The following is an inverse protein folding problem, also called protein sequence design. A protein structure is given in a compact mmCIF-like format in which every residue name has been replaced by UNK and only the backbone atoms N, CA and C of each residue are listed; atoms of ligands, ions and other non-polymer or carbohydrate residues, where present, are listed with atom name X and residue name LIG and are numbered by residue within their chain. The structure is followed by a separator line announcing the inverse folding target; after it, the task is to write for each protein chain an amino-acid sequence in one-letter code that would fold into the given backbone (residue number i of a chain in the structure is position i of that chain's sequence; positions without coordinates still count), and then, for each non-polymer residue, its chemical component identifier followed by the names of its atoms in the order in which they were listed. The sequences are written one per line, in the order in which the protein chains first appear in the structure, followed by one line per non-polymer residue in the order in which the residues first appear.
data_IF_874654179099
#
_entry.id   IF_874654179099
#
_cell.length_a   1.000
_cell.length_b   1.000
_cell.length_c   1.000
_cell.angle_alpha   90.00
_cell.angle_beta   90.00
_cell.angle_gamma   90.00
#
_symmetry.space_group_name_H-M   'P 1'
#
loop_
_entity.id
_entity.type
_entity.pdbx_description
1 polymer ?
#
# COMPACT_ATOMS: atom_id res chain seq x y z
N UNK A 1 -23.71 1.59 60.99
CA UNK A 1 -24.65 2.11 59.92
C UNK A 1 -24.68 1.81 58.74
N UNK A 2 -25.48 0.99 58.43
CA UNK A 2 -26.63 0.67 57.88
C UNK A 2 -26.63 1.34 56.95
N UNK A 3 -27.58 1.32 55.55
CA UNK A 3 -28.00 -0.32 54.75
C UNK A 3 -27.15 0.52 53.26
N UNK A 4 -27.12 -0.76 52.56
CA UNK A 4 -28.22 -1.78 52.05
C UNK A 4 -29.26 -1.81 51.29
N UNK A 5 -29.45 -2.72 50.36
CA UNK A 5 -30.39 -3.17 49.08
C UNK A 5 -30.52 -2.64 47.93
N UNK A 6 -30.91 -2.54 46.97
CA UNK A 6 -31.60 -4.40 46.34
C UNK A 6 -31.26 -4.46 44.94
N UNK A 7 -30.93 -5.53 44.73
CA UNK A 7 -30.89 -6.40 43.42
C UNK A 7 -32.61 -6.93 43.06
N UNK A 8 -32.24 -6.96 41.89
CA UNK A 8 -33.58 -7.60 41.35
C UNK A 8 -33.63 -8.45 39.76
N UNK A 9 -33.37 -9.36 40.20
CA UNK A 9 -33.09 -10.35 39.29
C UNK A 9 -34.02 -10.87 38.26
N UNK A 10 -34.59 -11.21 36.99
CA UNK A 10 -35.74 -11.82 36.63
C UNK A 10 -35.27 -12.91 35.47
N UNK A 11 -35.33 -14.33 35.49
CA UNK A 11 -34.85 -15.55 34.87
C UNK A 11 -36.13 -15.77 34.16
N UNK A 12 -36.86 -16.69 33.38
CA UNK A 12 -37.45 -17.65 32.95
C UNK A 12 -37.68 -17.75 31.38
N UNK A 13 -37.89 -18.36 30.34
CA UNK A 13 -37.59 -19.34 30.22
C UNK A 13 -38.77 -19.68 29.27
N UNK A 14 -38.46 -20.37 27.97
CA UNK A 14 -39.27 -21.02 27.00
C UNK A 14 -40.50 -20.81 26.91
N UNK A 15 -41.04 -20.97 25.18
CA UNK A 15 -41.71 -21.79 24.61
C UNK A 15 -41.73 -22.03 23.19
N UNK A 16 -41.51 -23.16 22.73
CA UNK A 16 -41.61 -24.10 21.35
C UNK A 16 -43.28 -23.75 21.14
N UNK A 17 -43.61 -23.43 19.60
CA UNK A 17 -43.92 -24.17 18.79
C UNK A 17 -44.16 -23.57 17.05
N UNK A 18 -43.44 -24.48 15.85
CA UNK A 18 -43.93 -25.00 15.35
C UNK A 18 -45.08 -25.25 14.56
N UNK A 19 -44.56 -25.53 12.96
CA UNK A 19 -46.10 -25.55 11.76
C UNK A 19 -46.72 -24.69 10.63
N UNK A 20 -45.68 -24.85 9.55
CA UNK A 20 -46.64 -24.82 8.25
C UNK A 20 -47.46 -23.95 7.77
N UNK A 21 -46.72 -23.89 6.25
CA UNK A 21 -47.56 -23.92 5.37
C UNK A 21 -49.28 -23.29 4.34
N UNK A 22 -48.97 -24.03 3.13
CA UNK A 22 -50.27 -23.59 2.22
C UNK A 22 -50.66 -22.28 1.45
N UNK A 23 -50.86 -21.27 0.62
CA UNK A 23 -51.09 -21.43 -0.60
C UNK A 23 -52.34 -20.49 -0.56
N UNK A 24 -53.16 -19.68 -1.86
CA UNK A 24 -52.86 -19.95 -3.14
C UNK A 24 -53.41 -18.87 -3.61
N UNK A 25 -53.11 -18.58 -5.03
CA UNK A 25 -53.41 -17.23 -6.31
C UNK A 25 -54.89 -17.10 -6.39
N UNK A 26 -55.21 -16.20 -6.56
CA UNK A 26 -56.56 -16.24 -7.61
C UNK A 26 -56.67 -14.65 -8.23
N UNK A 27 -57.20 -15.30 -9.93
CA UNK A 27 -57.14 -13.96 -10.83
C UNK A 27 -58.50 -13.33 -11.30
N UNK A 28 -58.50 -12.15 -11.39
CA UNK A 28 -59.33 -11.88 -12.26
C UNK A 28 -58.89 -10.49 -13.69
N UNK A 29 -60.18 -10.80 -14.56
CA UNK A 29 -59.58 -10.19 -15.66
C UNK A 29 -61.10 -9.46 -16.08
N UNK A 30 -60.77 -8.16 -17.05
CA UNK A 30 -61.24 -7.69 -18.08
C UNK A 30 -60.67 -6.51 -18.44
N UNK A 31 -60.27 -5.94 -19.48
CA UNK A 31 -60.65 -5.73 -21.46
C UNK A 31 -61.92 -4.90 -21.09
N UNK A 32 -61.17 -4.05 -22.31
CA UNK A 32 -61.62 -3.29 -23.78
C UNK A 32 -60.93 -2.36 -24.31
N UNK A 33 -61.07 -2.50 -25.60
CA UNK A 33 -60.62 -2.62 -27.07
C UNK A 33 -60.61 -0.90 -27.34
N UNK A 34 -59.59 0.18 -28.02
CA UNK A 34 -59.15 -0.12 -29.67
C UNK A 34 -58.89 1.20 -30.36
N UNK A 35 -59.12 1.79 -31.75
CA UNK A 35 -58.15 1.12 -32.56
C UNK A 35 -57.03 2.13 -33.47
N UNK A 36 -55.94 1.20 -33.89
CA UNK A 36 -55.53 1.61 -35.55
C UNK A 36 -55.40 2.82 -35.98
N UNK A 37 -53.96 2.68 -36.38
CA UNK A 37 -53.18 2.39 -38.11
C UNK A 37 -52.23 2.27 -38.10
N UNK A 38 -51.29 1.97 -38.49
CA UNK A 38 -51.09 1.33 -39.75
C UNK A 38 -49.71 1.89 -40.58
N UNK A 39 -48.46 0.74 -40.62
CA UNK A 39 -47.65 0.95 -42.30
C UNK A 39 -46.62 -0.06 -41.71
N UNK A 40 -46.85 -1.02 -42.78
CA UNK A 40 -45.66 -2.35 -43.12
C UNK A 40 -44.74 -1.89 -44.04
N UNK A 41 -43.65 -2.01 -44.65
CA UNK A 41 -43.01 -1.83 -45.35
C UNK A 41 -41.67 -3.46 -45.38
N UNK A 42 -41.67 -4.63 -46.09
CA UNK A 42 -41.36 -4.93 -46.46
C UNK A 42 -39.22 -5.28 -46.80
N UNK A 43 -38.65 -5.97 -46.27
CA UNK A 43 -37.07 -6.19 -45.85
C UNK A 43 -36.39 -6.10 -47.27
N UNK A 44 -35.15 -5.28 -47.20
CA UNK A 44 -34.01 -5.72 -48.40
C UNK A 44 -33.14 -6.33 -47.96
N UNK A 45 -32.20 -7.64 -48.43
CA UNK A 45 -31.54 -8.13 -48.37
C UNK A 45 -30.19 -7.55 -49.57
N UNK A 46 -29.31 -7.79 -48.22
CA UNK A 46 -27.82 -6.72 -48.70
C UNK A 46 -26.78 -6.72 -48.00
N UNK A 47 -26.15 -8.60 -47.61
CA UNK A 47 -24.78 -8.37 -47.68
C UNK A 47 -23.60 -7.55 -47.01
N UNK A 48 -23.06 -8.40 -46.29
CA UNK A 48 -21.90 -7.99 -45.68
C UNK A 48 -21.33 -6.47 -44.99
N UNK A 49 -20.72 -6.73 -43.55
CA UNK A 49 -20.08 -5.60 -42.70
C UNK A 49 -20.08 -5.81 -41.33
N UNK A 50 -19.07 -6.71 -40.76
CA UNK A 50 -18.83 -6.82 -39.59
C UNK A 50 -19.65 -5.95 -38.45
N UNK A 51 -20.17 -6.23 -37.46
CA UNK A 51 -20.69 -5.12 -36.45
C UNK A 51 -20.01 -5.89 -35.02
N UNK A 52 -19.02 -5.24 -34.90
CA UNK A 52 -18.36 -5.60 -33.63
C UNK A 52 -19.52 -4.47 -32.67
N UNK A 53 -20.00 -5.33 -31.63
CA UNK A 53 -21.35 -4.36 -31.11
C UNK A 53 -20.73 -3.46 -30.27
N UNK A 54 -21.16 -2.40 -31.04
CA UNK A 54 -21.25 -0.89 -29.48
C UNK A 54 -22.71 -1.28 -28.72
N UNK A 55 -22.85 -2.48 -28.03
CA UNK A 55 -23.95 -2.11 -26.96
C UNK A 55 -23.58 -1.71 -25.47
N UNK A 56 -23.60 -0.51 -25.64
CA UNK A 56 -23.03 0.60 -24.53
C UNK A 56 -24.26 0.29 -24.14
N UNK A 57 -24.21 -1.02 -22.91
CA UNK A 57 -25.27 -1.11 -21.50
C UNK A 57 -24.48 -0.32 -20.72
N UNK A 58 -25.36 0.85 -20.44
CA UNK A 58 -25.31 1.99 -19.51
C UNK A 58 -25.73 0.59 -18.31
N UNK A 59 -24.38 0.19 -17.59
CA UNK A 59 -24.73 -0.88 -16.56
C UNK A 59 -25.25 -0.52 -15.43
N UNK A 60 -26.38 -0.29 -14.63
CA UNK A 60 -26.89 0.14 -13.53
C UNK A 60 -26.07 0.25 -12.62
N UNK A 61 -26.08 1.59 -11.38
CA UNK A 61 -24.87 2.20 -10.89
C UNK A 61 -24.97 1.18 -9.24
N UNK A 62 -24.36 -0.27 -9.67
CA UNK A 62 -24.19 -1.09 -8.70
C UNK A 62 -22.74 -1.14 -8.94
N UNK A 63 -22.29 -1.69 -7.54
CA UNK A 63 -21.09 -2.49 -7.10
C UNK A 63 -20.80 -3.68 -8.05
N UNK A 64 -19.26 -4.12 -8.35
CA UNK A 64 -18.91 -5.16 -9.47
C UNK A 64 -19.56 -6.43 -7.85
N UNK A 65 -19.76 -7.40 -8.70
CA UNK A 65 -19.81 -8.83 -7.45
C UNK A 65 -18.87 -9.05 -6.77
N UNK A 66 -18.82 -9.24 -5.94
CA UNK A 66 -18.11 -9.65 -4.57
C UNK A 66 -17.33 -8.09 -3.76
N UNK A 67 -17.72 -6.97 -4.37
CA UNK A 67 -17.29 -6.06 -3.55
C UNK A 67 -18.05 -5.29 -2.61
N UNK A 68 -18.00 -4.71 -1.58
CA UNK A 68 -18.88 -4.68 -0.59
C UNK A 68 -19.46 -3.11 -0.96
N UNK A 69 -20.82 -2.68 0.01
CA UNK A 69 -21.11 -1.32 0.05
C UNK A 69 -20.25 -0.66 0.73
N UNK A 70 -19.73 -1.15 2.07
CA UNK A 70 -18.86 -0.48 2.67
C UNK A 70 -18.04 -1.35 3.57
N UNK A 71 -16.44 -0.39 3.44
CA UNK A 71 -15.30 -1.04 4.28
C UNK A 71 -15.33 -0.88 5.83
N UNK A 72 -15.94 -1.75 6.78
CA UNK A 72 -16.16 -1.66 8.09
C UNK A 72 -14.60 -1.85 8.80
N UNK A 73 -13.73 -0.91 8.51
CA UNK A 73 -12.76 -1.63 9.27
C UNK A 73 -11.53 -0.49 9.65
N UNK A 74 -10.66 -0.73 10.88
CA UNK A 74 -9.93 0.40 10.97
C UNK A 74 -8.82 0.69 10.72
N UNK A 75 -8.60 0.15 8.87
CA UNK A 75 -7.99 0.80 8.12
C UNK A 75 -8.49 1.73 7.43
N UNK A 76 -10.34 2.29 7.64
CA UNK A 76 -11.03 3.56 6.93
C UNK A 76 -11.13 4.52 7.97
N UNK A 77 -9.49 5.41 7.59
CA UNK A 77 -9.80 6.58 8.88
C UNK A 77 -9.38 7.71 7.75
N UNK A 78 -9.60 9.08 8.41
CA UNK A 78 -8.78 10.15 8.14
C UNK A 78 -7.77 10.93 8.32
N UNK A 79 -7.02 11.66 7.74
CA UNK A 79 -5.83 12.24 8.79
C UNK A 79 -6.21 13.16 10.05
N UNK A 80 -7.85 13.40 9.97
CA UNK A 80 -8.15 13.91 11.21
C UNK A 80 -8.31 13.21 12.36
N UNK A 81 -8.54 11.83 12.19
CA UNK A 81 -8.63 10.65 13.28
C UNK A 81 -6.68 10.62 13.74
N UNK A 82 -5.98 11.07 13.05
CA UNK A 82 -4.25 11.22 13.76
C UNK A 82 -3.90 12.17 13.87
N UNK A 83 -4.44 13.84 14.39
CA UNK A 83 -4.45 14.53 15.30
C UNK A 83 -3.10 14.93 16.39
N UNK A 84 -3.26 13.46 17.13
CA UNK A 84 -2.40 12.89 18.22
C UNK A 84 -1.43 12.29 17.58
N UNK A 85 -0.17 12.87 17.74
CA UNK A 85 0.91 11.84 17.19
C UNK A 85 1.33 10.28 18.04
N UNK A 86 0.42 10.21 19.37
CA UNK A 86 1.18 9.02 20.15
C UNK A 86 -0.01 7.95 19.69
N UNK A 87 -0.91 8.07 18.49
CA UNK A 87 -1.96 7.31 17.97
C UNK A 87 -1.05 6.35 17.21
N UNK A 88 0.72 7.01 16.57
CA UNK A 88 0.63 6.03 15.55
C UNK A 88 2.46 5.99 15.73
N UNK A 89 3.02 6.66 16.64
CA UNK A 89 4.19 6.73 16.92
C UNK A 89 4.77 6.08 18.53
N UNK A 90 5.46 5.04 17.96
CA UNK A 90 6.19 4.09 19.16
C UNK A 90 7.37 4.98 19.62
N UNK A 91 7.52 5.93 20.57
CA UNK A 91 8.93 6.51 20.86
C UNK A 91 9.40 5.53 21.75
N UNK A 92 10.62 5.89 21.33
CA UNK A 92 11.22 4.79 22.12
C UNK A 92 12.36 5.42 23.84
N UNK A 93 11.87 4.81 24.64
CA UNK A 93 12.11 5.33 25.56
C UNK A 93 14.19 5.34 25.85
N UNK A 94 14.73 5.93 26.63
CA UNK A 94 16.12 5.65 27.52
C UNK A 94 16.62 3.76 27.41
N UNK A 95 15.51 3.47 27.86
CA UNK A 95 15.70 2.43 28.47
C UNK A 95 15.10 0.85 26.74
N UNK A 96 14.54 1.71 26.09
CA UNK A 96 14.64 0.77 24.73
C UNK A 96 15.57 1.15 24.14
N UNK A 97 16.32 2.17 24.08
CA UNK A 97 17.31 2.35 23.34
C UNK A 97 18.55 1.75 23.83
N UNK A 98 18.78 1.84 25.24
CA UNK A 98 19.92 0.75 25.80
C UNK A 98 19.46 -0.66 25.37
N UNK A 99 18.57 -1.18 25.37
CA UNK A 99 17.98 -2.26 25.03
C UNK A 99 18.50 -2.73 23.49
N UNK A 100 17.61 -1.61 22.33
CA UNK A 100 18.72 -1.72 20.93
C UNK A 100 20.42 -1.86 20.94
N UNK A 101 20.85 -1.22 21.62
CA UNK A 101 22.35 -1.02 21.50
C UNK A 101 22.84 -2.09 22.24
N UNK A 102 22.28 -2.97 23.02
CA UNK A 102 23.28 -3.99 23.76
C UNK A 102 22.71 -5.16 22.59
N UNK A 103 21.26 -5.05 21.95
CA UNK A 103 21.20 -5.97 21.07
C UNK A 103 22.32 -5.88 19.78
N UNK A 104 22.51 -4.88 19.24
CA UNK A 104 23.58 -4.80 18.61
C UNK A 104 25.06 -5.35 18.63
N UNK A 105 25.01 -5.28 19.84
CA UNK A 105 26.72 -5.66 20.24
C UNK A 105 26.37 -7.19 20.38
N UNK A 106 25.60 -7.88 20.86
CA UNK A 106 25.22 -8.99 20.92
C UNK A 106 25.27 -10.29 19.71
N UNK A 107 24.41 -9.50 18.95
CA UNK A 107 24.58 -9.62 17.24
C UNK A 107 26.00 -9.80 16.51
N UNK A 108 26.54 -8.84 17.09
CA UNK A 108 27.64 -8.45 15.83
C UNK A 108 28.40 -9.47 16.91
N UNK A 109 28.80 -10.21 18.49
CA UNK A 109 29.79 -11.00 18.69
C UNK A 109 29.10 -12.24 18.18
N UNK A 110 27.90 -12.75 17.22
CA UNK A 110 27.81 -13.85 16.62
C UNK A 110 28.65 -14.06 15.34
N UNK A 111 29.52 -13.35 14.72
CA UNK A 111 30.19 -12.86 13.50
C UNK A 111 29.08 -13.29 12.65
N UNK A 112 28.34 -12.68 12.26
CA UNK A 112 27.49 -13.31 11.61
C UNK A 112 27.21 -12.07 10.56
N UNK A 113 26.84 -12.52 9.32
CA UNK A 113 26.39 -11.14 8.13
C UNK A 113 24.61 -10.18 8.53
N UNK A 114 25.20 -9.55 8.73
CA UNK A 114 23.81 -8.69 8.90
C UNK A 114 22.46 -8.97 8.11
N UNK A 115 22.54 -9.32 6.80
CA UNK A 115 21.05 -10.12 6.58
C UNK A 115 20.63 -10.85 7.13
N UNK A 116 20.78 -12.15 8.23
CA UNK A 116 20.57 -12.95 9.21
C UNK A 116 19.86 -12.31 10.68
N UNK A 117 20.05 -10.88 10.63
CA UNK A 117 19.52 -10.50 11.47
C UNK A 117 17.72 -10.65 11.86
N UNK A 118 17.17 -11.38 12.97
CA UNK A 118 16.05 -11.89 13.10
C UNK A 118 15.91 -11.58 14.69
N UNK A 119 14.65 -12.12 14.80
CA UNK A 119 14.02 -11.55 16.64
C UNK A 119 15.07 -12.84 17.58
N UNK A 120 15.51 -13.84 16.81
CA UNK A 120 16.15 -15.03 18.26
C UNK A 120 17.27 -14.41 18.09
N UNK A 121 18.29 -13.38 17.13
CA UNK A 121 19.36 -13.12 16.88
C UNK A 121 19.29 -12.04 17.31
N UNK A 122 18.70 -10.74 17.12
CA UNK A 122 18.33 -9.44 17.99
C UNK A 122 17.37 -9.04 18.97
N UNK A 123 17.69 -9.64 19.68
CA UNK A 123 16.72 -9.89 20.96
C UNK A 123 16.41 -9.17 21.77
N UNK A 124 15.19 -8.80 21.80
CA UNK A 124 14.73 -7.73 22.39
C UNK A 124 13.75 -7.75 23.33
N UNK A 125 14.01 -7.98 24.61
CA UNK A 125 13.04 -8.97 25.76
C UNK A 125 11.81 -8.22 25.98
N UNK A 126 11.60 -6.76 26.05
CA UNK A 126 10.98 -5.49 26.63
C UNK A 126 10.68 -5.03 25.59
N UNK A 127 11.06 -4.50 24.49
CA UNK A 127 10.76 -3.76 23.02
C UNK A 127 10.24 -4.26 22.71
N UNK A 128 10.68 -5.77 22.28
CA UNK A 128 9.91 -6.65 21.19
C UNK A 128 8.42 -6.87 21.60
N UNK A 129 7.71 -6.40 22.35
CA UNK A 129 6.57 -7.04 22.24
C UNK A 129 5.51 -5.49 22.20
N UNK A 130 5.93 -4.81 22.13
CA UNK A 130 5.64 -3.13 21.41
C UNK A 130 6.07 -2.86 20.17
N UNK A 131 7.24 -3.90 19.82
CA UNK A 131 7.23 -3.74 18.22
C UNK A 131 6.32 -4.52 17.34
N UNK A 132 5.83 -5.60 18.24
CA UNK A 132 4.82 -6.98 17.74
C UNK A 132 3.00 -6.14 18.04
N UNK A 133 2.85 -5.59 18.54
CA UNK A 133 1.61 -4.62 18.93
C UNK A 133 2.06 -3.63 17.68
N UNK A 134 2.91 -3.07 17.34
CA UNK A 134 3.11 -2.20 16.04
C UNK A 134 2.73 -2.44 15.07
N UNK A 135 3.44 -3.93 14.91
CA UNK A 135 3.22 -5.11 13.85
C UNK A 135 1.60 -5.33 13.49
N UNK A 136 1.17 -5.45 14.34
CA UNK A 136 -0.65 -6.27 14.48
C UNK A 136 -0.86 -5.00 14.06
N UNK A 137 -1.02 -3.61 14.67
CA UNK A 137 -1.61 -2.65 13.92
C UNK A 137 -1.37 -1.79 12.31
N UNK A 138 -0.10 -2.26 12.52
CA UNK A 138 0.57 -1.95 10.84
C UNK A 138 -0.30 -3.20 9.77
N UNK A 139 -0.91 -4.28 10.03
CA UNK A 139 -1.39 -5.71 8.87
C UNK A 139 -2.87 -5.31 9.22
N UNK A 140 -3.36 -5.11 10.46
CA UNK A 140 -4.30 -5.44 10.55
C UNK A 140 -5.43 -4.17 11.44
N UNK A 141 -4.42 -3.30 11.96
CA UNK A 141 -5.05 -1.73 12.68
C UNK A 141 -5.15 -0.92 10.99
N UNK A 142 -4.93 0.27 12.14
CA UNK A 142 -3.97 1.63 11.31
C UNK A 142 -3.54 1.53 9.57
N UNK A 143 -3.10 0.91 9.26
CA UNK A 143 -2.35 0.30 7.89
C UNK A 143 -0.66 1.04 7.96
N UNK A 144 -0.04 1.90 8.86
CA UNK A 144 0.34 2.53 9.66
C UNK A 144 1.19 2.33 10.39
N UNK A 145 2.78 2.72 10.91
CA UNK A 145 3.02 3.67 12.00
C UNK A 145 4.70 3.74 11.68
N UNK A 146 4.99 4.64 13.02
CA UNK A 146 6.44 5.62 13.37
C UNK A 146 7.32 4.60 14.17
N UNK A 147 8.64 4.28 14.49
CA UNK A 147 9.62 4.22 15.37
C UNK A 147 10.08 5.66 15.64
N UNK A 148 10.41 5.94 16.44
CA UNK A 148 10.86 7.54 16.90
C UNK A 148 12.06 7.24 17.72
N UNK A 149 12.83 8.12 17.97
CA UNK A 149 14.35 8.67 19.34
C UNK A 149 14.92 7.86 18.74
N UNK A 150 15.60 6.66 17.46
CA UNK A 150 16.47 6.02 17.58
C UNK A 150 18.16 7.68 17.40
N UNK A 151 18.45 8.06 17.61
CA UNK A 151 19.69 8.97 17.33
C UNK A 151 20.42 9.10 16.57
N UNK A 152 20.62 9.20 15.59
CA UNK A 152 21.65 9.15 14.56
C UNK A 152 23.17 8.97 14.72
N UNK A 153 23.25 10.38 15.66
CA UNK A 153 24.50 10.42 15.99
C UNK A 153 25.21 9.75 17.23
N UNK A 154 24.72 8.69 17.85
CA UNK A 154 24.81 7.71 18.61
C UNK A 154 24.98 6.24 17.92
N UNK A 155 25.27 6.14 16.45
CA UNK A 155 25.38 4.54 15.78
C UNK A 155 26.09 5.36 14.45
N UNK A 156 27.04 4.49 14.42
CA UNK A 156 27.68 4.38 12.87
C UNK A 156 26.46 3.94 11.96
N UNK A 157 26.63 4.10 11.10
CA UNK A 157 25.84 4.09 9.51
C UNK A 157 25.32 2.46 10.25
N UNK A 158 26.49 1.45 10.07
CA UNK A 158 26.12 0.07 9.73
C UNK A 158 25.04 -0.69 11.36
N UNK A 159 25.72 0.13 12.28
CA UNK A 159 24.84 0.20 13.59
C UNK A 159 23.75 0.36 13.05
N UNK A 160 23.43 1.56 12.99
CA UNK A 160 22.22 2.24 12.28
C UNK A 160 21.06 1.77 11.57
N UNK A 161 21.57 0.70 10.37
CA UNK A 161 21.32 -0.02 9.77
C UNK A 161 21.03 -1.30 10.56
N UNK A 162 21.84 -2.28 11.21
CA UNK A 162 21.28 -3.23 12.02
C UNK A 162 20.33 -2.86 12.83
N UNK A 163 20.11 -1.94 13.62
CA UNK A 163 19.11 -1.49 14.58
C UNK A 163 17.70 -1.09 13.62
N UNK A 164 17.83 -0.44 12.29
CA UNK A 164 16.77 -0.85 11.51
C UNK A 164 16.31 -1.95 11.07
N UNK A 165 17.35 -3.10 10.52
CA UNK A 165 17.37 -4.26 10.36
C UNK A 165 16.32 -5.21 11.38
N UNK A 166 16.97 -5.21 12.69
CA UNK A 166 16.43 -6.36 14.12
C UNK A 166 15.21 -5.73 14.15
N UNK A 167 15.34 -4.07 14.33
CA UNK A 167 13.48 -3.36 14.73
C UNK A 167 12.13 -3.85 13.71
N UNK A 168 12.56 -4.28 12.77
CA UNK A 168 11.63 -4.36 11.25
C UNK A 168 11.20 -5.29 11.54
N UNK A 169 12.28 -6.43 12.32
CA UNK A 169 12.14 -7.52 11.71
C UNK A 169 10.92 -8.28 13.11
N UNK A 170 10.39 -7.73 14.33
CA UNK A 170 9.60 -7.86 14.80
C UNK A 170 7.95 -6.99 14.54
N UNK A 171 8.47 -6.40 12.75
CA UNK A 171 6.92 -6.23 12.17
C UNK A 171 6.47 -7.11 11.04
N UNK A 172 8.05 -7.41 10.42
CA UNK A 172 7.94 -8.22 9.20
C UNK A 172 9.27 -8.71 9.11
N UNK A 173 9.77 -9.82 9.29
CA UNK A 173 11.13 -10.72 8.56
C UNK A 173 11.25 -10.90 7.51
N UNK A 174 10.70 -11.01 6.83
CA UNK A 174 10.92 -11.25 5.39
C UNK A 174 11.45 -9.62 4.43
N UNK A 175 12.68 -9.95 3.97
CA UNK A 175 13.11 -8.80 3.15
C UNK A 175 13.19 -9.40 1.51
N UNK A 176 12.65 -8.25 0.82
CA UNK A 176 12.45 -8.53 -0.53
C UNK A 176 13.40 -7.60 -0.80
N UNK A 177 13.82 -7.82 -2.60
CA UNK A 177 14.73 -7.73 -3.57
C UNK A 177 13.76 -5.93 -4.04
N UNK A 178 14.81 -5.17 -3.93
CA UNK A 178 13.61 -3.40 -4.66
C UNK A 178 13.85 -3.58 -6.03
N UNK A 179 14.82 -3.52 -6.39
CA UNK A 179 14.94 -4.59 -8.11
C UNK A 179 15.77 -5.39 -8.76
N UNK A 180 16.10 -5.21 -10.17
CA UNK A 180 16.15 -6.48 -11.21
C UNK A 180 17.74 -6.56 -10.84
N UNK A 181 18.51 -5.95 -10.46
CA UNK A 181 19.69 -5.72 -9.57
C UNK A 181 20.04 -6.93 -8.42
N UNK A 182 19.20 -6.56 -7.91
CA UNK A 182 18.89 -7.78 -6.84
C UNK A 182 19.60 -6.71 -5.49
N UNK A 183 19.14 -5.42 -5.10
CA UNK A 183 19.62 -4.65 -4.27
C UNK A 183 18.42 -4.91 -3.25
N UNK A 184 18.76 -5.10 -2.08
CA UNK A 184 17.66 -5.14 -0.46
C UNK A 184 17.56 -4.39 -0.08
N UNK A 185 18.26 -3.19 -0.20
CA UNK A 185 18.01 -1.66 0.18
C UNK A 185 18.41 -0.86 -1.28
N UNK A 186 17.48 0.20 -0.57
CA UNK A 186 17.47 1.52 -1.39
C UNK A 186 17.58 2.96 -1.22
N UNK A 187 18.77 3.38 -1.48
CA UNK A 187 18.79 4.66 -0.71
C UNK A 187 17.81 5.52 -1.50
N UNK A 188 16.62 6.40 -1.43
CA UNK A 188 16.32 7.41 -1.91
C UNK A 188 17.14 8.58 -1.61
N UNK A 189 17.55 9.03 -2.09
CA UNK A 189 18.55 10.45 -2.38
C UNK A 189 18.49 11.22 -3.44
N UNK A 190 18.28 12.45 -3.11
CA UNK A 190 18.16 13.49 -4.98
C UNK A 190 19.33 13.24 -4.98
N UNK A 191 19.35 12.66 -6.55
CA UNK A 191 20.67 12.68 -7.47
C UNK A 191 20.36 13.53 -8.91
N UNK A 192 21.37 14.39 -8.86
CA UNK A 192 21.35 15.77 -9.63
C UNK A 192 22.57 15.06 -10.86
N UNK A 193 23.58 14.24 -10.72
CA UNK A 193 24.88 14.12 -11.47
C UNK A 193 24.43 13.81 -12.80
N UNK A 194 22.67 13.14 -13.25
CA UNK A 194 22.50 13.32 -14.69
C UNK A 194 20.84 13.58 -14.66
N UNK A 195 20.43 14.58 -16.06
CA UNK A 195 19.33 14.20 -16.11
C UNK A 195 18.03 13.76 -16.07
N UNK A 196 18.61 12.23 -15.70
CA UNK A 196 17.94 11.21 -16.11
C UNK A 196 18.06 10.79 -14.61
N UNK A 197 18.88 10.91 -14.05
CA UNK A 197 18.94 10.75 -12.39
C UNK A 197 17.91 11.74 -11.71
N UNK A 198 18.03 12.85 -12.07
CA UNK A 198 16.92 14.12 -11.31
C UNK A 198 15.81 13.80 -12.09
N UNK A 199 15.34 13.32 -12.81
CA UNK A 199 13.95 12.88 -13.31
C UNK A 199 13.38 11.27 -12.94
N UNK A 200 14.07 10.49 -12.03
CA UNK A 200 14.19 9.15 -11.94
C UNK A 200 13.30 9.59 -10.34
N UNK A 201 12.19 8.58 -10.55
CA UNK A 201 10.82 8.99 -8.93
C UNK A 201 11.81 9.16 -8.16
N UNK A 202 12.94 7.53 -7.80
CA UNK A 202 13.65 7.83 -6.32
C UNK A 202 14.41 8.78 -6.11
N UNK A 203 15.35 9.60 -7.05
CA UNK A 203 15.93 10.55 -7.88
C UNK A 203 15.74 11.60 -7.38
N UNK A 204 14.66 11.84 -7.75
CA UNK A 204 14.26 13.68 -7.97
C UNK A 204 13.80 14.33 -6.95
N UNK A 205 13.98 15.64 -6.61
CA UNK A 205 13.61 16.49 -5.76
C UNK A 205 11.76 16.85 -6.01
N UNK A 206 11.31 16.38 -7.55
CA UNK A 206 10.12 16.62 -7.69
C UNK A 206 9.19 16.14 -6.61
N UNK A 207 7.37 16.29 -6.80
CA UNK A 207 6.49 15.30 -6.13
C UNK A 207 6.30 14.11 -6.20
N UNK A 208 5.87 13.17 -5.52
CA UNK A 208 5.49 12.46 -6.38
C UNK A 208 3.92 12.27 -5.89
N UNK A 209 3.05 11.71 -6.72
CA UNK A 209 1.74 11.42 -6.75
C UNK A 209 1.41 10.44 -5.83
N UNK A 210 0.16 10.01 -5.24
CA UNK A 210 0.17 9.44 -4.65
C UNK A 210 -0.05 7.83 -5.12
N UNK A 211 0.33 6.93 -4.92
CA UNK A 211 0.73 5.77 -4.94
C UNK A 211 1.12 4.25 -3.91
N UNK A 212 1.13 3.12 -4.63
CA UNK A 212 1.50 1.88 -3.75
C UNK A 212 2.91 1.52 -4.53
N UNK A 213 3.93 0.55 -4.16
CA UNK A 213 4.83 0.26 -4.67
C UNK A 213 4.58 -1.14 -5.03
N UNK A 214 5.04 -1.59 -6.46
CA UNK A 214 4.80 -2.96 -7.09
C UNK A 214 4.23 -4.21 -6.39
N UNK A 215 5.58 -4.52 -5.25
CA UNK A 215 5.85 -5.35 -4.44
C UNK A 215 6.13 -5.19 -3.29
N UNK A 216 5.62 -6.05 -2.08
CA UNK A 216 5.79 -6.10 -0.87
C UNK A 216 4.46 -5.80 0.20
N UNK A 217 4.07 -6.64 0.86
CA UNK A 217 3.13 -6.13 2.02
C UNK A 217 3.18 -4.70 2.46
N UNK A 218 4.53 -4.69 3.49
CA UNK A 218 4.82 -3.30 3.77
C UNK A 218 6.36 -2.70 3.48
N UNK A 219 5.76 -1.45 3.46
CA UNK A 219 7.11 -0.22 2.48
C UNK A 219 7.40 0.10 3.86
N UNK A 220 8.73 -0.01 3.70
CA UNK A 220 10.04 0.66 5.47
C UNK A 220 11.01 1.86 5.42
N UNK A 221 10.84 2.40 5.39
CA UNK A 221 12.52 3.03 5.20
C UNK A 221 12.60 3.67 6.74
N UNK A 222 13.99 3.63 6.89
CA UNK A 222 14.96 4.22 7.77
C UNK A 222 15.23 5.90 7.01
N UNK A 223 14.96 7.27 8.11
CA UNK A 223 15.50 8.49 7.56
C UNK A 223 16.68 8.57 8.62
N UNK A 224 17.81 8.75 7.44
CA UNK A 224 19.14 9.34 7.92
C UNK A 224 18.86 10.39 7.91
N UNK A 225 18.43 11.37 7.24
CA UNK A 225 18.35 12.66 7.10
C UNK A 225 17.03 13.74 6.42
N UNK A 226 16.68 14.24 6.79
CA UNK A 226 15.13 15.19 6.60
C UNK A 226 16.46 16.36 5.21
N UNK A 227 14.79 16.75 4.31
CA UNK A 227 16.07 17.82 3.82
C UNK A 227 15.75 19.12 4.61
N UNK A 228 15.94 20.23 3.70
CA UNK A 228 16.43 21.21 4.44
C UNK A 228 14.38 22.37 4.68
N UNK A 229 13.95 21.97 3.41
CA UNK A 229 12.90 22.29 3.33
C UNK A 229 11.85 21.40 2.56
N UNK A 230 10.84 21.33 2.80
CA UNK A 230 9.62 20.33 2.15
C UNK A 230 9.67 18.77 2.35
N UNK A 231 8.92 18.06 1.55
CA UNK A 231 9.66 16.56 1.45
C UNK A 231 8.93 15.88 2.09
N UNK A 232 8.06 16.14 2.89
CA UNK A 232 7.16 15.40 3.71
C UNK A 232 6.32 14.19 3.12
N UNK A 233 6.31 13.12 4.19
CA UNK A 233 5.40 11.76 4.30
C UNK A 233 4.05 12.45 3.83
N UNK A 234 3.31 11.87 3.09
CA UNK A 234 1.84 12.18 3.28
C UNK A 234 1.32 10.89 3.19
N UNK A 235 0.16 10.42 3.59
CA UNK A 235 -0.14 8.96 3.36
C UNK A 235 -2.32 8.81 3.28
N UNK A 236 -2.57 8.37 2.40
CA UNK A 236 -4.07 8.23 2.61
C UNK A 236 -4.67 7.08 2.63
N UNK A 237 -5.79 6.53 3.19
CA UNK A 237 -6.35 5.64 3.46
C UNK A 237 -7.06 4.82 1.92
N UNK A 238 -6.70 3.88 1.53
CA UNK A 238 -7.69 3.15 0.20
C UNK A 238 -8.46 2.83 0.69
N UNK A 239 -8.98 2.35 1.85
CA UNK A 239 -10.73 1.98 2.85
C UNK A 239 -11.22 2.98 2.53
N UNK A 240 -10.68 4.35 3.02
CA UNK A 240 -11.68 5.68 2.78
C UNK A 240 -11.85 6.02 1.29
N UNK A 241 -11.05 6.00 0.34
CA UNK A 241 -11.17 6.60 -0.72
C UNK A 241 -12.00 5.17 -1.32
N UNK A 242 -12.07 4.01 -1.13
CA UNK A 242 -13.18 3.14 -1.84
C UNK A 242 -14.57 3.44 -1.22
N UNK A 243 -14.23 3.61 0.43
CA UNK A 243 -16.14 4.10 1.11
C UNK A 243 -16.44 5.14 0.31
N UNK A 244 -15.72 6.17 0.05
CA UNK A 244 -16.25 7.06 -0.85
C UNK A 244 -17.12 6.99 -1.98
N UNK A 245 -16.03 6.66 -2.60
CA UNK A 245 -16.26 6.15 -4.25
C UNK A 245 -17.60 4.86 -4.43
N UNK A 246 -17.43 3.94 -3.45
CA UNK A 246 -18.56 3.04 -3.41
C UNK A 246 -20.27 3.87 -2.94
N UNK A 247 -19.96 4.95 -2.26
CA UNK A 247 -21.13 5.60 -1.37
C UNK A 247 -21.38 6.50 -3.48
N UNK A 248 -20.63 6.96 -3.25
CA UNK A 248 -21.29 7.99 -4.18
C UNK A 248 -21.01 8.28 -5.93
N UNK A 249 -20.09 7.14 -6.19
CA UNK A 249 -19.38 6.62 -7.68
C UNK A 249 -19.20 5.34 -8.02
N UNK A 250 -20.34 3.99 -7.88
CA UNK A 250 -20.00 2.84 -7.72
C UNK A 250 -19.07 2.20 -8.97
N UNK A 251 -19.89 3.42 -10.12
CA UNK A 251 -19.26 3.05 -11.63
C UNK A 251 -18.09 2.93 -11.45
N UNK A 252 -16.94 3.87 -11.14
CA UNK A 252 -15.39 4.18 -10.96
C UNK A 252 -15.23 3.07 -10.48
N UNK A 253 -15.75 2.25 -9.22
CA UNK A 253 -15.36 1.05 -8.80
C UNK A 253 -15.42 0.04 -9.41
N UNK A 254 -16.19 -0.07 -10.48
CA UNK A 254 -16.03 -1.07 -11.71
C UNK A 254 -15.45 -0.94 -12.68
N UNK A 255 -14.97 0.20 -12.80
CA UNK A 255 -13.69 0.51 -14.16
C UNK A 255 -12.32 0.25 -13.14
N UNK A 256 -12.18 0.65 -11.80
CA UNK A 256 -10.96 0.20 -11.06
C UNK A 256 -10.83 -1.35 -11.25
N UNK A 257 -11.58 -2.08 -11.06
CA UNK A 257 -12.03 -3.66 -10.56
C UNK A 257 -11.48 -4.23 -11.78
N UNK A 258 -11.42 -3.56 -13.28
CA UNK A 258 -11.65 -4.46 -14.63
C UNK A 258 -10.13 -4.51 -14.55
N UNK A 259 -10.10 -6.07 -15.33
CA UNK A 259 -8.78 -6.03 -15.87
C UNK A 259 -7.79 -5.86 -17.29
N UNK A 260 -8.64 -4.32 -17.54
CA UNK A 260 -8.22 -3.78 -18.79
C UNK A 260 -7.18 -2.79 -18.89
N UNK A 261 -6.27 -2.38 -17.20
CA UNK A 261 -5.50 -1.36 -17.11
C UNK A 261 -4.05 -1.87 -17.89
N UNK A 262 -3.34 -1.00 -19.12
CA UNK A 262 -2.37 -1.45 -19.33
C UNK A 262 -1.37 -1.05 -18.56
N UNK A 263 -1.09 -1.20 -17.50
CA UNK A 263 0.56 -1.08 -17.01
C UNK A 263 1.70 -1.58 -17.30
N UNK A 264 2.63 -0.31 -17.54
CA UNK A 264 3.81 -0.29 -18.85
C UNK A 264 5.03 -0.99 -17.35
N UNK A 265 4.79 -0.87 -16.52
CA UNK A 265 5.95 -0.45 -15.50
C UNK A 265 5.69 -2.00 -13.87
N UNK A 266 6.41 -2.72 -13.97
CA UNK A 266 7.39 -2.84 -14.00
C UNK A 266 7.90 -3.91 -15.43
N UNK A 267 6.88 -4.29 -16.10
CA UNK A 267 6.59 -5.23 -17.35
C UNK A 267 5.50 -4.29 -17.69
N UNK A 268 4.73 -4.78 -18.81
CA UNK A 268 4.17 -4.88 -19.60
C UNK A 268 2.52 -6.38 -18.97
N UNK A 269 1.48 -5.35 -18.29
CA UNK A 269 0.59 -6.73 -17.90
C UNK A 269 -0.75 -5.75 -17.94
N UNK A 270 -2.08 -6.50 -18.46
CA UNK A 270 -3.13 -5.66 -18.40
C UNK A 270 -3.42 -6.40 -16.66
N UNK A 271 -3.99 -5.58 -15.61
CA UNK A 271 -4.50 -5.89 -14.44
C UNK A 271 -5.50 -5.12 -13.49
N UNK A 272 -6.25 -5.05 -12.26
CA UNK A 272 -7.35 -3.98 -12.30
C UNK A 272 -5.76 -3.51 -11.27
N UNK A 273 -6.92 -2.33 -11.08
CA UNK A 273 -6.01 -1.06 -9.79
C UNK A 273 -6.09 -1.59 -8.00
N UNK A 274 -7.73 -2.13 -8.20
CA UNK A 274 -8.45 -2.57 -6.92
C UNK A 274 -8.77 -3.84 -7.44
N UNK A 275 -8.45 -4.63 -6.03
CA UNK A 275 -9.01 -6.14 -5.94
C UNK A 275 -9.56 -6.64 -4.66
N UNK A 276 -10.10 -7.50 -4.26
CA UNK A 276 -11.23 -7.61 -3.16
C UNK A 276 -11.20 -9.10 -3.31
N UNK A 277 -10.34 -9.72 -2.02
CA UNK A 277 -10.08 -11.12 -1.76
C UNK A 277 -10.15 -11.19 -0.23
N UNK A 278 -10.81 -12.74 -0.25
CA UNK A 278 -10.69 -12.57 1.68
C UNK A 278 -11.04 -11.50 2.45
N UNK A 279 -11.66 -11.25 2.09
CA UNK A 279 -13.13 -9.82 3.07
C UNK A 279 -11.94 -8.39 2.87
N UNK A 280 -10.62 -8.55 2.73
CA UNK A 280 -9.78 -7.25 2.14
C UNK A 280 -9.91 -6.52 0.86
N UNK A 281 -10.01 -5.46 0.65
CA UNK A 281 -9.43 -5.10 -0.11
C UNK A 281 -8.17 -4.69 -0.33
N UNK A 282 -7.33 -4.73 -1.91
CA UNK A 282 -6.35 -4.01 -1.90
C UNK A 282 -6.37 -3.13 -2.95
N UNK A 283 -5.54 -2.01 -2.78
CA UNK A 283 -5.50 -1.38 -4.29
C UNK A 283 -3.37 -1.15 -4.24
N UNK A 284 -3.39 -1.13 -5.83
CA UNK A 284 -1.90 -1.73 -6.16
C UNK A 284 -2.00 -0.75 -7.46
N UNK A 285 -1.37 0.52 -7.46
CA UNK A 285 -1.11 0.68 -9.09
C UNK A 285 0.00 2.20 -8.49
N UNK A 286 0.40 2.91 -9.69
CA UNK A 286 0.95 4.57 -9.51
C UNK A 286 1.04 4.93 -11.04
N UNK A 287 0.59 5.84 -10.88
CA UNK A 287 0.20 6.87 -12.45
C UNK A 287 1.37 6.29 -12.96
N UNK A 288 2.45 6.78 -12.90
CA UNK A 288 3.86 6.75 -14.02
C UNK A 288 3.67 5.17 -14.49
N UNK A 289 3.20 4.23 -13.92
CA UNK A 289 3.08 3.01 -15.02
C UNK A 289 1.97 2.82 -15.57
N UNK A 290 0.97 3.68 -15.57
CA UNK A 290 -0.25 4.04 -16.51
C UNK A 290 -0.30 5.11 -17.16
N UNK A 291 0.44 6.26 -17.05
CA UNK A 291 0.73 7.14 -17.89
C UNK A 291 1.90 7.35 -18.05
N UNK A 292 3.00 6.99 -17.97
CA UNK A 292 4.21 7.07 -17.67
C UNK A 292 5.33 8.72 -16.98
N UNK A 293 6.05 9.16 -17.35
CA UNK A 293 6.38 10.21 -17.05
C UNK A 293 7.91 10.69 -17.51
N UNK A 294 8.18 11.68 -17.20
CA UNK A 294 9.68 12.30 -18.26
C UNK A 294 10.90 11.28 -18.20
N UNK A 295 10.95 10.99 -16.73
CA UNK A 295 11.82 9.77 -16.84
C UNK A 295 11.53 8.15 -17.58
N UNK A 296 10.35 8.21 -17.46
CA UNK A 296 10.51 6.78 -17.68
C UNK A 296 8.81 6.62 -18.71
N UNK A 297 9.08 7.94 -20.45
CA UNK A 297 8.26 7.17 -20.91
C UNK A 297 7.57 6.53 -21.62
N UNK A 298 5.94 6.55 -21.68
CA UNK A 298 5.34 5.64 -22.12
C UNK A 298 5.38 4.92 -23.37
N UNK A 299 5.96 3.87 -23.72
CA UNK A 299 5.91 3.38 -25.25
C UNK A 299 4.28 3.61 -25.70
N UNK A 300 4.56 4.11 -26.86
CA UNK A 300 2.99 4.87 -27.89
C UNK A 300 2.88 3.65 -28.31
N UNK A 301 3.40 2.34 -28.68
CA UNK A 301 1.90 1.46 -29.15
C UNK A 301 1.46 0.58 -28.33
N UNK A 302 1.72 0.88 -26.85
CA UNK A 302 0.72 0.30 -25.10
C UNK A 302 -0.29 0.79 -25.39
N UNK A 303 -1.67 0.44 -25.05
CA UNK A 303 -3.16 0.61 -25.16
C UNK A 303 -3.06 1.91 -24.23
N UNK A 304 -3.21 3.23 -24.40
CA UNK A 304 -3.81 4.24 -23.75
C UNK A 304 -4.85 4.33 -22.78
N UNK A 305 -4.91 4.76 -21.97
CA UNK A 305 -6.39 4.84 -20.81
C UNK A 305 -7.62 5.52 -21.54
N UNK A 306 -8.70 4.87 -21.02
CA UNK A 306 -9.79 5.29 -21.89
C UNK A 306 -10.03 6.80 -20.44
N UNK A 307 -11.12 7.60 -21.35
CA UNK A 307 -11.83 8.67 -20.36
C UNK A 307 -12.00 8.50 -19.03
N UNK A 308 -12.79 6.90 -19.29
CA UNK A 308 -13.26 6.93 -17.74
C UNK A 308 -12.19 6.09 -16.93
N UNK A 309 -11.02 5.52 -17.03
CA UNK A 309 -9.59 5.11 -16.41
C UNK A 309 -9.48 6.17 -15.85
N UNK A 310 -9.11 7.51 -16.53
CA UNK A 310 -8.43 8.72 -16.12
C UNK A 310 -8.90 9.36 -15.05
N UNK A 311 -10.46 9.29 -15.42
CA UNK A 311 -11.34 10.23 -14.37
C UNK A 311 -11.12 9.27 -13.13
N UNK A 312 -11.03 7.89 -13.32
CA UNK A 312 -11.54 7.10 -11.66
C UNK A 312 -9.45 7.10 -11.10
N UNK A 313 -8.36 7.32 -12.03
CA UNK A 313 -7.56 7.94 -10.88
C UNK A 313 -7.39 8.99 -10.54
N UNK A 314 -8.10 10.30 -11.28
CA UNK A 314 -8.53 11.49 -10.66
C UNK A 314 -9.13 11.74 -10.00
N UNK A 315 -10.30 10.73 -9.60
CA UNK A 315 -11.18 10.94 -8.28
C UNK A 315 -10.43 10.15 -6.84
N UNK A 316 -9.63 9.01 -7.48
CA UNK A 316 -8.49 8.19 -6.24
C UNK A 316 -7.40 9.91 -5.55
N UNK A 317 -7.18 10.63 -7.05
CA UNK A 317 -6.14 11.34 -6.90
C UNK A 317 -7.10 12.43 -5.41
N UNK A 318 -7.98 13.15 -5.79
CA UNK A 318 -9.37 14.12 -5.11
C UNK A 318 -8.67 13.41 -3.64
N UNK A 319 -9.91 12.32 -3.83
CA UNK A 319 -10.32 11.85 -2.64
C UNK A 319 -9.27 11.59 -1.15
N UNK A 320 -8.18 10.99 -1.66
CA UNK A 320 -6.69 10.89 -0.89
C UNK A 320 -6.33 12.37 -0.66
N UNK A 321 -6.44 13.33 -1.40
CA UNK A 321 -5.52 14.48 -1.12
C UNK A 321 -6.93 15.17 -0.01
N UNK A 322 -8.39 15.05 -0.03
CA UNK A 322 -9.27 15.56 0.99
C UNK A 322 -8.73 14.46 2.13
N UNK A 323 -8.70 13.19 1.98
CA UNK A 323 -8.39 12.75 3.52
C UNK A 323 -7.06 12.38 3.80
N UNK A 324 -6.12 12.72 3.37
CA UNK A 324 -4.65 12.82 3.54
C UNK A 324 -4.24 13.32 5.13
N UNK A 325 -3.22 12.51 5.68
CA UNK A 325 -2.59 12.63 6.83
C UNK A 325 -1.07 12.82 6.31
N UNK A 326 -0.42 14.06 7.10
CA UNK A 326 0.84 14.22 7.17
C UNK A 326 1.57 13.77 8.21
N UNK A 327 2.80 13.10 7.95
CA UNK A 327 3.63 12.56 8.91
C UNK A 327 4.86 13.46 8.81
N UNK A 328 5.13 14.32 9.76
CA UNK A 328 6.25 15.14 10.17
C UNK A 328 7.48 14.33 10.31
N UNK A 329 8.65 13.88 9.44
CA UNK A 329 9.81 12.68 9.25
C UNK A 329 11.03 13.41 10.20
N UNK A 330 11.31 13.05 11.10
CA UNK A 330 12.39 13.21 11.58
C UNK A 330 13.66 12.33 11.05
N UNK A 331 14.99 12.74 11.61
CA UNK A 331 15.90 11.86 11.43
C UNK A 331 16.32 10.85 12.55
N UNK A 332 16.43 9.49 11.96
CA UNK A 332 16.10 8.37 13.29
C UNK A 332 14.67 7.44 12.94
N UNK A 333 13.36 8.69 12.35
CA UNK A 333 12.79 7.24 12.31
C UNK A 333 12.09 6.65 11.01
N UNK A 334 11.71 5.55 11.94
CA UNK A 334 11.61 4.26 10.79
C UNK A 334 10.24 4.41 10.94
N UNK A 335 9.41 4.43 9.70
CA UNK A 335 8.26 4.36 9.07
C UNK A 335 7.74 3.09 8.71
N UNK A 336 6.60 2.56 8.53
CA UNK A 336 5.97 1.55 8.24
C UNK A 336 4.50 1.65 7.31
N UNK A 337 4.73 1.46 6.07
CA UNK A 337 3.16 1.80 5.71
C UNK A 337 2.70 0.18 5.13
N UNK A 338 1.70 -0.29 5.60
CA UNK A 338 0.98 -1.03 4.51
C UNK A 338 0.65 -0.69 3.16
N UNK A 339 1.16 -1.28 2.18
CA UNK A 339 1.82 -1.20 0.87
C UNK A 339 0.07 -1.40 -0.06
N UNK A 340 -0.70 -2.45 0.79
CA UNK A 340 -1.71 -3.12 0.28
C UNK A 340 -3.05 -2.15 0.38
N UNK A 341 -2.77 -1.21 1.34
CA UNK A 341 -4.11 -0.41 2.21
C UNK A 341 -3.98 0.97 1.80
N UNK A 342 -2.95 1.68 2.03
CA UNK A 342 -2.17 2.82 2.55
C UNK A 342 -1.56 3.49 1.33
N UNK A 343 -2.00 4.69 0.45
CA UNK A 343 -1.09 5.05 -0.52
C UNK A 343 -0.28 5.90 0.31
N UNK A 344 0.92 6.22 -0.25
CA UNK A 344 1.75 7.12 -0.10
C UNK A 344 2.18 8.40 -1.60
N UNK A 345 2.89 9.55 -0.95
CA UNK A 345 3.11 10.49 -1.90
C UNK A 345 4.18 11.00 -0.95
N UNK A 346 4.84 11.84 -1.81
CA UNK A 346 5.90 12.82 -0.87
C UNK A 346 5.63 14.07 -1.82
N UNK A 347 5.99 15.30 -1.21
CA UNK A 347 6.25 16.56 -1.59
C UNK A 347 7.29 16.90 -2.53
N UNK A 348 7.52 17.78 -3.09
CA UNK A 348 8.69 18.69 -3.56
C UNK A 348 9.75 18.68 -2.14
N UNK A 349 10.79 19.37 -2.35
CA UNK A 349 11.55 19.48 -1.43
C UNK A 349 12.73 19.99 -1.91
N UNK A 350 13.60 20.65 -0.38
CA UNK A 350 15.08 21.40 -1.08
C UNK A 350 16.28 21.00 -0.11
N UNK A 351 16.77 20.39 -0.81
CA UNK A 351 18.18 20.29 0.27
C UNK A 351 19.01 21.11 0.62
N UNK A 352 19.49 21.19 1.71
CA UNK A 352 20.28 22.48 2.12
C UNK A 352 21.37 21.88 1.38
N UNK A 353 22.61 22.61 2.14
CA UNK A 353 24.21 22.57 1.95
C UNK A 353 25.03 21.59 2.04
N UNK A 354 24.68 21.23 3.85
CA UNK A 354 25.25 20.65 4.72
C UNK A 354 24.64 18.89 4.19
N UNK A 355 25.20 18.08 4.19
CA UNK A 355 25.27 16.50 4.40
C UNK A 355 23.87 15.92 5.37
N UNK A 356 23.73 16.82 6.50
CA UNK A 356 22.77 16.69 7.61
C UNK A 356 21.32 17.04 6.90
N UNK A 357 21.30 17.99 5.61
CA UNK A 357 19.86 18.66 5.53
C UNK A 357 19.86 18.19 4.11
N UNK A 358 20.74 17.16 3.63
CA UNK A 358 20.16 16.78 2.58
C UNK A 358 19.44 15.03 2.57
N UNK A 359 18.34 14.99 2.19
CA UNK A 359 17.11 14.02 2.39
C UNK A 359 17.93 12.71 2.15
N UNK A 360 18.04 11.74 2.83
CA UNK A 360 18.42 10.19 2.95
C UNK A 360 17.37 9.24 3.45
N UNK A 361 16.81 9.22 2.63
CA UNK A 361 16.19 7.34 3.28
C UNK A 361 16.40 5.92 2.84
N UNK A 362 16.33 5.40 3.49
CA UNK A 362 16.92 3.54 3.21
C UNK A 362 15.60 3.15 3.28
N UNK A 363 15.14 2.54 2.03
CA UNK A 363 14.13 1.87 2.13
C UNK A 363 13.94 0.26 1.51
N UNK A 364 13.21 -0.72 2.41
CA UNK A 364 13.13 -2.15 2.51
C UNK A 364 11.21 -2.49 1.94
N UNK A 365 11.47 -3.36 1.09
CA UNK A 365 10.22 -4.04 1.22
C UNK A 365 9.96 -5.11 2.42
N UNK A 366 8.82 -5.33 2.67
CA UNK A 366 8.93 -6.87 3.82
C UNK A 366 7.22 -7.66 3.58
N UNK A 367 7.65 -8.64 3.98
CA UNK A 367 6.39 -9.69 4.08
C UNK A 367 6.60 -9.83 5.52
N UNK A 368 5.37 -10.76 6.00
CA UNK A 368 5.54 -11.51 7.50
C UNK A 368 4.67 -12.85 6.85
N UNK A 369 5.76 -14.32 7.47
CA UNK A 369 5.00 -15.24 7.12
C UNK A 369 4.04 -15.53 8.30
N UNK A 370 3.48 -14.95 9.14
CA UNK A 370 2.47 -15.20 9.96
C UNK A 370 1.29 -14.01 9.44
N UNK A 371 1.55 -12.71 8.94
CA UNK A 371 0.44 -11.94 9.06
C UNK A 371 0.05 -11.71 7.73
N UNK A 372 0.91 -11.72 6.36
CA UNK A 372 1.42 -11.20 5.22
C UNK A 372 -0.37 -11.83 4.28
N UNK A 373 -0.39 -11.03 3.73
CA UNK A 373 -1.95 -11.03 3.04
C UNK A 373 -1.32 -11.93 1.80
N UNK A 374 -3.17 -12.67 1.79
CA UNK A 374 -3.27 -13.18 0.33
C UNK A 374 -3.38 -11.96 -0.54
N UNK A 375 -1.89 -12.63 -2.11
CA UNK A 375 -1.45 -11.50 -2.89
C UNK A 375 -2.55 -12.24 -4.10
N UNK A 376 -3.25 -10.92 -4.81
CA UNK A 376 -3.77 -11.35 -5.69
C UNK A 376 -3.21 -12.34 -7.28
N UNK A 377 -3.60 -13.20 -8.13
CA UNK A 377 -2.88 -14.01 -8.87
C UNK A 377 -2.15 -12.80 -9.60
N UNK A 378 -2.93 -11.56 -10.11
CA UNK A 378 -2.18 -10.80 -10.96
C UNK A 378 -0.38 -10.19 -10.33
N UNK A 379 -0.80 -10.19 -9.11
CA UNK A 379 0.29 -9.57 -8.17
C UNK A 379 1.27 -10.74 -8.24
N UNK A 380 1.23 -11.54 -7.98
CA UNK A 380 1.91 -12.64 -7.28
C UNK A 380 3.62 -12.83 -8.07
N UNK A 381 3.61 -12.82 -9.04
CA UNK A 381 4.55 -13.01 -9.65
C UNK A 381 5.41 -11.56 -9.14
N UNK A 382 5.36 -10.36 -8.89
CA UNK A 382 5.82 -9.42 -8.17
C UNK A 382 6.87 -9.64 -6.83
N UNK A 383 6.11 -10.57 -6.28
CA UNK A 383 6.10 -10.65 -4.97
C UNK A 383 7.11 -12.23 -5.01
N UNK A 384 7.20 -12.71 -6.07
CA UNK A 384 7.86 -13.72 -5.85
C UNK A 384 9.42 -13.24 -6.77
N UNK A 385 9.28 -12.36 -7.74
CA UNK A 385 10.47 -11.77 -7.67
C UNK A 385 11.28 -11.24 -7.01
N UNK A 386 10.58 -10.46 -5.87
CA UNK A 386 10.82 -10.19 -4.42
C UNK A 386 11.31 -10.55 -3.40
N UNK A 387 10.22 -11.41 -3.70
CA UNK A 387 10.69 -12.69 -1.91
C UNK A 387 11.38 -14.06 -2.05
N UNK A 388 10.85 -14.71 -3.59
CA UNK A 388 11.68 -16.18 -3.46
C UNK A 388 12.01 -16.11 -4.73
N UNK A 389 12.74 -15.19 -5.56
CA UNK A 389 13.64 -15.40 -6.76
C UNK A 389 15.35 -16.00 -6.55
N UNK A 390 15.70 -16.74 -6.68
CA UNK A 390 17.09 -16.75 -6.04
C UNK A 390 17.77 -16.29 -6.96
N UNK A 391 19.00 -15.60 -6.34
CA UNK A 391 20.12 -15.23 -7.22
C UNK A 391 20.78 -13.79 -6.39
N UNK A 392 21.66 -13.03 -6.61
CA UNK A 392 22.65 -12.59 -5.68
C UNK A 392 21.93 -11.34 -4.97
N UNK A 393 22.32 -10.91 -3.93
CA UNK A 393 21.50 -10.18 -3.02
C UNK A 393 22.53 -9.31 -2.65
N UNK A 394 22.26 -7.88 -2.29
CA UNK A 394 22.98 -6.92 -2.64
C UNK A 394 22.97 -5.45 -1.86
N UNK A 395 23.87 -5.56 -0.73
CA UNK A 395 23.41 -5.21 0.76
C UNK A 395 24.12 -3.41 0.70
N UNK A 396 23.96 -2.55 0.24
CA UNK A 396 24.86 -1.35 0.28
C UNK A 396 24.47 -1.09 1.32
N UNK A 397 25.53 -0.44 2.22
CA UNK A 397 25.16 0.84 3.40
C UNK A 397 25.25 2.07 3.16
N UNK A 398 26.15 2.54 2.16
CA UNK A 398 25.54 3.82 1.31
C UNK A 398 25.60 3.80 -0.11
N UNK A 399 24.77 4.79 -0.79
CA UNK A 399 24.35 5.05 -2.11
C UNK A 399 25.20 4.24 -2.94
N UNK A 400 25.22 3.18 -4.06
CA UNK A 400 26.57 2.88 -4.85
C UNK A 400 26.42 3.89 -5.92
N UNK A 401 27.74 4.73 -6.32
CA UNK A 401 28.23 5.62 -7.12
C UNK A 401 27.46 5.10 -8.52
N UNK A 402 27.08 5.30 -9.52
CA UNK A 402 26.10 5.01 -10.95
C UNK A 402 26.90 4.51 -11.76
N UNK A 403 28.22 4.38 -11.55
CA UNK A 403 29.26 4.02 -11.71
C UNK A 403 30.36 3.48 -11.89
N UNK A 404 29.59 1.54 -11.22
CA UNK A 404 30.73 0.77 -10.29
C UNK A 404 31.48 -0.30 -11.69
N UNK A 405 32.72 0.58 -11.12
CA UNK A 405 33.94 -0.13 -12.25
C UNK A 405 34.56 -1.35 -10.84
N UNK A 406 33.84 -2.75 -11.08
CA UNK A 406 34.66 -3.62 -10.20
C UNK A 406 36.16 -4.01 -10.42
N UNK A 407 37.10 -3.59 -9.09
CA UNK A 407 38.43 -3.69 -9.24
C UNK A 407 39.10 -5.01 -9.36
N UNK A 408 37.58 -6.37 -9.45
CA UNK A 408 37.94 -7.62 -9.24
C UNK A 408 36.72 -8.02 -9.07
N UNK A 409 36.53 -8.84 -9.81
CA UNK A 409 35.18 -9.99 -9.62
C UNK A 409 35.63 -11.12 -9.55
N UNK A 410 36.89 -11.91 -9.34
CA UNK A 410 37.45 -13.12 -8.46
C UNK A 410 38.41 -12.60 -7.55
N UNK A 411 38.55 -13.62 -6.29
CA UNK A 411 39.35 -13.28 -5.72
C UNK A 411 40.60 -14.76 -6.05
N UNK A 412 41.79 -14.78 -5.60
CA UNK A 412 42.26 -15.37 -5.97
C UNK A 412 42.45 -16.56 -5.36
#
# INVERSE_FOLDING_TARGET
MQGASLLLTFTAQLHRNNYTYQTTACTMSSVISGPVLAAAIAPIVGNNGFPFAAAINAEAPALPNGFPSELRSKLAWTGADFADEAKYILRLTETDLAEVKQAIADYKSLDQDGYLVEPNTFQLPTLGSKLRALGQDVHFGKGFGVIRGLDRAGFSVEDLTLAYMGLQSYVAEQRGRQDKRGNMLVHIVADNSTKQAAEHHRHSNKSITFHNEEAGDIVSWLTRSTAATGGKCIIASAYTIYNVLAATRPELIRTLARSDWPFSMPRFQCRPVIFYEDSKLIMNFGRAALLGNQAHPRPQHLPSLTARQVEALDAIEAIAKASQMEIQTQAGDIHFINNLAVLHRRESFVNGEDPSTKRHLVRMRLRSSEHGWPIPKELIQEWDEAFHKKGTKHWHLEPMPAYFFPLRRQPN
#
